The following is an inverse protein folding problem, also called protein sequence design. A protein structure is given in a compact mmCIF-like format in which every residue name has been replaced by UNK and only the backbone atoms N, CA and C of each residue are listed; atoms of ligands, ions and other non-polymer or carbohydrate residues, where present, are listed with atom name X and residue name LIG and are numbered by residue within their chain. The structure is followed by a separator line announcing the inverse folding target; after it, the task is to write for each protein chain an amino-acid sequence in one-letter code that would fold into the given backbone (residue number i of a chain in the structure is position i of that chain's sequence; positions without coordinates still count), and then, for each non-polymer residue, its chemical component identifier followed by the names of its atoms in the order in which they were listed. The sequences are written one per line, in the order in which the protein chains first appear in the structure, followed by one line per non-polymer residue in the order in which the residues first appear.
data_IF_300389733472
#
_entry.id   IF_300389733472
#
_cell.length_a   1.000
_cell.length_b   1.000
_cell.length_c   1.000
_cell.angle_alpha   90.00
_cell.angle_beta   90.00
_cell.angle_gamma   90.00
#
_symmetry.space_group_name_H-M   'P 1'
#
loop_
_entity.id
_entity.type
_entity.pdbx_description
1 polymer ?
#
# COMPACT_ATOMS: atom_id res chain seq x y z
N UNK A 1 -24.23 13.01 -19.55
CA UNK A 1 -25.78 12.70 -20.24
C UNK A 1 -26.06 14.59 -20.88
N UNK A 2 -26.03 14.53 -22.30
CA UNK A 2 -26.80 16.05 -22.65
C UNK A 2 -27.88 15.92 -22.40
N UNK A 3 -28.99 17.26 -22.50
CA UNK A 3 -30.25 17.60 -22.26
C UNK A 3 -30.28 18.37 -23.16
N UNK A 4 -31.29 18.88 -24.02
CA UNK A 4 -32.02 20.09 -25.11
C UNK A 4 -33.46 20.13 -24.38
N UNK A 5 -34.22 21.37 -23.84
CA UNK A 5 -35.39 21.70 -23.45
C UNK A 5 -35.98 22.37 -24.40
N UNK A 6 -37.35 22.08 -24.96
CA UNK A 6 -37.82 22.97 -26.07
C UNK A 6 -38.60 24.56 -26.14
N UNK A 7 -38.40 24.59 -24.31
CA UNK A 7 -38.61 26.01 -23.55
C UNK A 7 -37.59 26.38 -22.66
N UNK A 8 -37.41 27.62 -22.81
CA UNK A 8 -36.07 28.20 -22.14
C UNK A 8 -36.50 28.39 -20.67
N UNK A 9 -37.47 28.47 -20.48
CA UNK A 9 -38.39 28.70 -19.29
C UNK A 9 -38.78 27.68 -18.54
N UNK A 10 -38.28 26.26 -19.01
CA UNK A 10 -38.42 25.10 -18.30
C UNK A 10 -37.27 24.54 -17.49
N UNK A 11 -37.57 24.83 -16.07
CA UNK A 11 -35.84 24.72 -15.07
C UNK A 11 -36.43 22.66 -14.75
N UNK A 12 -35.47 22.27 -15.47
CA UNK A 12 -35.82 20.62 -15.29
C UNK A 12 -35.13 20.30 -13.78
N UNK A 13 -36.62 19.90 -13.37
CA UNK A 13 -35.98 19.16 -11.87
C UNK A 13 -35.32 17.77 -12.06
N UNK A 14 -33.35 18.21 -11.80
CA UNK A 14 -32.93 17.17 -11.69
C UNK A 14 -33.15 15.98 -10.36
N UNK A 15 -33.95 16.25 -9.40
CA UNK A 15 -34.48 15.03 -8.05
C UNK A 15 -35.41 13.88 -9.36
N UNK A 16 -36.66 14.63 -9.52
CA UNK A 16 -36.90 13.69 -10.29
C UNK A 16 -36.18 12.94 -11.73
N UNK A 17 -35.77 13.46 -12.15
CA UNK A 17 -34.51 13.10 -13.03
C UNK A 17 -33.83 11.74 -12.44
N UNK A 18 -33.60 12.03 -11.75
CA UNK A 18 -31.97 11.23 -10.31
C UNK A 18 -33.29 9.68 -10.27
N UNK A 19 -34.96 10.03 -9.89
CA UNK A 19 -35.10 8.87 -9.41
C UNK A 19 -35.81 7.80 -10.46
N UNK A 20 -35.94 8.78 -11.37
CA UNK A 20 -36.47 7.98 -12.89
C UNK A 20 -34.91 7.25 -12.91
N UNK A 21 -33.70 7.63 -13.32
CA UNK A 21 -32.53 7.23 -13.96
C UNK A 21 -32.62 5.73 -12.67
N UNK A 22 -32.53 6.20 -11.35
CA UNK A 22 -32.62 5.01 -10.47
C UNK A 22 -33.94 3.95 -10.70
N UNK A 23 -35.25 3.91 -11.22
CA UNK A 23 -36.31 3.42 -11.26
C UNK A 23 -35.35 2.43 -12.84
N UNK A 24 -35.08 3.43 -13.62
CA UNK A 24 -34.43 2.64 -14.80
C UNK A 24 -33.53 1.57 -15.50
N UNK A 25 -32.44 2.01 -14.34
CA UNK A 25 -31.86 1.43 -13.39
C UNK A 25 -31.76 -0.20 -12.59
N UNK A 26 -33.03 0.11 -12.08
CA UNK A 26 -33.06 -1.00 -11.07
C UNK A 26 -32.89 -0.91 -9.48
N UNK A 27 -31.99 0.35 -9.37
CA UNK A 27 -31.27 1.07 -8.19
C UNK A 27 -31.59 1.52 -7.37
N UNK A 28 -31.13 1.76 -5.80
CA UNK A 28 -32.03 2.82 -5.02
C UNK A 28 -31.51 4.28 -5.50
N UNK A 29 -33.15 5.28 -4.82
CA UNK A 29 -32.44 6.51 -5.00
C UNK A 29 -31.18 6.78 -4.48
N UNK A 30 -30.65 6.65 -3.50
CA UNK A 30 -30.00 6.99 -3.09
C UNK A 30 -28.70 6.53 -3.55
N UNK A 31 -28.69 5.46 -4.28
CA UNK A 31 -27.18 5.04 -4.83
C UNK A 31 -27.36 6.51 -6.11
N UNK A 32 -27.91 6.83 -6.85
CA UNK A 32 -27.89 8.08 -7.86
C UNK A 32 -27.62 9.40 -7.15
N UNK A 33 -26.68 9.81 -7.36
CA UNK A 33 -26.42 11.41 -7.24
C UNK A 33 -25.70 12.15 -8.53
N UNK A 34 -26.40 13.07 -8.10
CA UNK A 34 -26.00 14.24 -9.36
C UNK A 34 -24.80 14.72 -8.98
N UNK A 35 -23.95 14.82 -10.07
CA UNK A 35 -22.74 15.14 -9.92
C UNK A 35 -22.25 16.78 -10.30
N UNK A 36 -22.38 16.76 -11.47
CA UNK A 36 -22.37 18.35 -11.77
C UNK A 36 -23.40 18.79 -13.36
N UNK A 37 -23.79 20.04 -13.63
CA UNK A 37 -24.62 20.50 -14.42
C UNK A 37 -24.04 21.83 -15.17
N UNK A 38 -23.73 21.66 -16.30
CA UNK A 38 -23.56 22.41 -16.66
C UNK A 38 -24.53 23.15 -18.06
N UNK A 39 -24.99 24.05 -17.77
CA UNK A 39 -25.87 24.79 -18.73
C UNK A 39 -25.54 25.77 -19.77
N UNK A 40 -25.77 25.81 -20.62
CA UNK A 40 -25.12 27.00 -21.73
C UNK A 40 -26.94 27.11 -22.97
N UNK A 41 -27.86 28.17 -22.56
CA UNK A 41 -28.52 28.60 -23.00
C UNK A 41 -30.08 27.30 -22.90
N UNK A 42 -30.33 26.46 -23.44
CA UNK A 42 -31.19 25.66 -23.26
C UNK A 42 -30.72 23.94 -23.65
N UNK A 43 -29.29 24.00 -23.30
CA UNK A 43 -28.91 22.65 -23.38
C UNK A 43 -28.15 22.31 -22.09
N UNK A 44 -28.05 21.36 -21.46
CA UNK A 44 -27.97 20.88 -20.27
C UNK A 44 -27.45 19.50 -20.33
N UNK A 45 -25.86 19.86 -19.76
CA UNK A 45 -24.29 18.61 -19.63
C UNK A 45 -24.62 18.83 -18.22
N UNK A 46 -25.54 16.92 -17.78
CA UNK A 46 -25.63 16.45 -16.27
C UNK A 46 -24.72 15.25 -16.30
N UNK A 47 -24.00 15.63 -15.00
CA UNK A 47 -22.73 14.42 -14.80
C UNK A 47 -23.63 13.41 -13.97
N UNK A 48 -23.95 12.28 -13.79
CA UNK A 48 -24.33 11.58 -12.15
C UNK A 48 -23.22 10.45 -12.30
N UNK A 49 -23.80 10.19 -10.93
CA UNK A 49 -22.98 8.98 -10.38
C UNK A 49 -23.87 7.59 -9.82
N UNK A 50 -23.47 6.82 -9.81
CA UNK A 50 -23.91 5.51 -9.29
C UNK A 50 -22.95 4.61 -8.63
N UNK A 51 -23.38 5.08 -6.73
CA UNK A 51 -22.66 4.59 -5.66
C UNK A 51 -23.16 3.17 -5.41
N UNK A 52 -22.16 2.71 -4.53
CA UNK A 52 -22.92 1.55 -3.54
C UNK A 52 -23.67 1.96 -2.93
N UNK A 53 -24.82 1.19 -1.81
CA UNK A 53 -25.69 1.63 -0.72
C UNK A 53 -24.49 1.53 -0.01
N UNK A 54 -25.53 2.49 1.36
CA UNK A 54 -24.46 2.90 2.12
C UNK A 54 -23.77 2.09 2.87
N UNK A 55 -24.16 0.94 2.80
CA UNK A 55 -23.80 -0.33 3.48
C UNK A 55 -23.01 -1.05 2.87
N UNK A 56 -22.82 -0.70 1.56
CA UNK A 56 -22.30 -1.77 0.78
C UNK A 56 -20.88 -0.72 0.43
N UNK A 57 -19.47 -1.69 0.30
CA UNK A 57 -18.17 -1.01 -0.31
C UNK A 57 -17.91 -1.23 -1.40
N UNK A 58 -19.29 -1.71 -2.07
CA UNK A 58 -18.87 -1.20 -3.81
C UNK A 58 -19.87 -2.34 -4.32
N UNK A 59 -20.53 -2.07 -5.98
CA UNK A 59 -21.80 -2.98 -6.77
C UNK A 59 -21.23 -3.68 -6.74
N UNK A 60 -21.91 -5.15 -6.50
CA UNK A 60 -21.61 -6.43 -7.16
C UNK A 60 -22.04 -6.55 -8.72
N UNK A 61 -20.75 -7.61 -8.84
CA UNK A 61 -21.02 -8.24 -10.58
C UNK A 61 -22.10 -7.99 -11.50
N UNK A 62 -23.07 -8.58 -10.70
CA UNK A 62 -24.27 -8.87 -11.27
C UNK A 62 -25.21 -7.56 -11.49
N UNK A 63 -24.77 -6.82 -10.27
CA UNK A 63 -25.89 -5.15 -10.49
C UNK A 63 -25.03 -4.51 -11.15
N UNK A 64 -23.56 -4.56 -11.90
CA UNK A 64 -22.90 -3.44 -12.53
C UNK A 64 -23.39 -3.93 -13.65
N UNK A 65 -23.38 -5.11 -14.29
CA UNK A 65 -23.80 -5.79 -15.05
C UNK A 65 -24.65 -5.50 -15.82
N UNK A 66 -26.04 -5.42 -15.27
CA UNK A 66 -27.08 -4.93 -15.31
C UNK A 66 -27.27 -3.46 -15.84
N UNK A 67 -26.51 -2.79 -14.98
CA UNK A 67 -26.51 -1.35 -15.15
C UNK A 67 -25.83 -1.19 -16.56
N UNK A 68 -25.04 -1.41 -16.96
CA UNK A 68 -23.90 -1.31 -17.92
C UNK A 68 -25.16 -1.77 -19.14
N UNK A 69 -25.85 -3.06 -19.31
CA UNK A 69 -26.54 -3.51 -20.19
C UNK A 69 -27.44 -2.65 -20.70
N UNK A 70 -28.47 -2.15 -19.38
CA UNK A 70 -29.44 -0.86 -19.89
C UNK A 70 -29.16 0.21 -20.39
N UNK A 71 -28.04 0.71 -19.77
CA UNK A 71 -27.05 1.50 -20.83
C UNK A 71 -26.95 1.80 -21.94
N UNK A 72 -26.21 0.80 -22.10
CA UNK A 72 -25.76 -0.16 -23.67
C UNK A 72 -26.81 -0.39 -24.23
N UNK A 73 -27.78 -0.78 -24.36
CA UNK A 73 -29.58 -1.07 -25.29
C UNK A 73 -30.52 0.15 -25.17
N UNK A 74 -29.62 1.55 -24.41
CA UNK A 74 -30.72 2.43 -24.90
C UNK A 74 -32.26 2.26 -24.33
N UNK A 75 -31.99 1.30 -23.10
CA UNK A 75 -33.43 1.31 -22.51
C UNK A 75 -33.41 2.36 -21.41
N UNK A 76 -33.08 3.57 -20.88
CA UNK A 76 -33.10 4.45 -20.43
C UNK A 76 -34.30 5.41 -21.22
N UNK A 77 -35.73 5.24 -20.50
CA UNK A 77 -36.96 6.00 -21.28
C UNK A 77 -37.08 7.32 -20.27
N UNK A 78 -36.94 8.16 -20.40
CA UNK A 78 -37.25 9.57 -19.52
C UNK A 78 -38.47 9.72 -20.40
N UNK A 79 -39.72 10.65 -19.53
CA UNK A 79 -40.61 11.38 -19.72
C UNK A 79 -39.91 12.18 -21.09
N UNK A 80 -40.81 12.72 -21.84
CA UNK A 80 -41.02 13.64 -23.09
C UNK A 80 -40.44 15.25 -22.38
N UNK A 81 -41.43 15.12 -21.14
CA UNK A 81 -41.36 16.60 -19.86
C UNK A 81 -39.55 17.04 -20.22
N UNK A 82 -38.53 16.16 -20.40
CA UNK A 82 -37.22 16.42 -20.18
C UNK A 82 -36.63 16.65 -21.37
N UNK A 83 -37.31 17.08 -22.23
CA UNK A 83 -37.03 16.94 -23.44
C UNK A 83 -36.12 15.89 -24.44
N UNK A 84 -35.23 16.54 -25.66
CA UNK A 84 -34.70 15.25 -26.15
C UNK A 84 -33.20 15.27 -25.09
N UNK A 85 -32.84 14.03 -24.97
CA UNK A 85 -31.50 13.23 -24.23
C UNK A 85 -30.72 12.42 -25.18
N UNK A 86 -29.55 12.42 -24.94
CA UNK A 86 -28.39 11.54 -25.29
C UNK A 86 -27.26 11.05 -24.08
N UNK A 87 -27.12 9.81 -23.86
CA UNK A 87 -26.04 9.52 -23.45
C UNK A 87 -24.92 9.89 -23.86
N UNK A 88 -24.36 10.76 -23.51
CA UNK A 88 -22.89 11.25 -23.86
C UNK A 88 -21.68 10.54 -23.74
N UNK A 89 -21.56 10.42 -22.66
CA UNK A 89 -20.45 9.22 -21.80
C UNK A 89 -20.51 8.37 -20.48
N UNK A 90 -20.34 7.10 -20.64
CA UNK A 90 -20.75 6.25 -19.38
C UNK A 90 -19.08 5.91 -19.10
N UNK A 91 -18.71 6.02 -18.32
CA UNK A 91 -17.37 5.49 -17.48
C UNK A 91 -17.72 4.36 -16.09
N UNK A 92 -16.73 3.44 -15.80
CA UNK A 92 -17.08 2.58 -15.12
C UNK A 92 -15.66 3.12 -14.32
N UNK A 93 -15.23 3.74 -13.10
CA UNK A 93 -14.45 4.21 -11.99
C UNK A 93 -13.71 3.41 -11.48
N UNK A 94 -12.90 2.23 -11.70
CA UNK A 94 -12.73 0.84 -10.81
C UNK A 94 -12.24 1.74 -9.30
N UNK A 95 -13.21 1.46 -8.28
CA UNK A 95 -13.11 2.15 -6.88
C UNK A 95 -11.40 1.83 -6.40
N UNK A 96 -10.47 2.92 -6.42
CA UNK A 96 -9.31 2.75 -6.36
C UNK A 96 -9.08 1.69 -5.39
N UNK A 97 -8.39 0.85 -5.59
CA UNK A 97 -8.20 -0.37 -4.51
C UNK A 97 -7.31 0.33 -3.37
N UNK A 98 -7.97 0.40 -1.96
CA UNK A 98 -7.82 1.84 -1.32
C UNK A 98 -6.34 1.89 -0.66
N UNK A 99 -5.86 3.01 -0.64
CA UNK A 99 -4.76 3.56 0.33
C UNK A 99 -4.25 2.48 1.10
N UNK A 100 -4.90 1.50 1.93
CA UNK A 100 -3.88 0.38 2.47
C UNK A 100 -2.93 -0.54 1.66
N UNK A 101 -2.80 -0.40 0.13
CA UNK A 101 -1.84 -0.70 -0.27
C UNK A 101 0.14 0.14 0.17
N UNK A 102 -0.36 1.39 0.28
CA UNK A 102 0.68 2.55 0.50
C UNK A 102 1.04 2.03 2.10
N UNK A 103 0.17 1.79 3.09
CA UNK A 103 0.52 1.36 4.07
C UNK A 103 0.57 -0.04 4.40
N UNK A 104 0.50 -1.01 3.43
CA UNK A 104 1.04 -2.27 3.63
C UNK A 104 2.59 -2.19 3.43
N UNK A 105 2.90 -0.89 2.65
CA UNK A 105 4.39 -1.33 2.06
C UNK A 105 5.09 -0.16 3.22
N UNK A 106 4.55 0.69 3.37
CA UNK A 106 5.34 1.31 4.59
C UNK A 106 5.41 0.75 6.17
N UNK A 107 4.73 -0.52 6.20
CA UNK A 107 4.48 -1.26 7.57
C UNK A 107 5.71 -2.09 7.21
N UNK A 108 5.58 -2.74 6.23
CA UNK A 108 6.73 -3.82 5.61
C UNK A 108 8.57 -3.54 6.14
N UNK A 109 8.51 -2.28 5.40
CA UNK A 109 9.57 -1.59 5.18
C UNK A 109 10.18 -1.17 6.38
N UNK A 110 9.25 -0.96 7.53
CA UNK A 110 9.43 0.03 8.53
C UNK A 110 10.32 -1.43 9.50
N UNK A 111 9.46 -2.50 9.70
CA UNK A 111 9.99 -3.86 10.31
C UNK A 111 11.27 -4.74 10.12
N UNK A 112 11.46 -4.78 8.48
CA UNK A 112 12.51 -5.00 7.76
C UNK A 112 13.83 -4.58 8.20
N UNK A 113 13.82 -2.96 8.53
CA UNK A 113 14.59 -2.03 8.72
C UNK A 113 15.15 -2.64 10.18
N UNK A 114 14.52 -2.77 11.13
CA UNK A 114 14.72 -2.76 12.44
C UNK A 114 15.35 -4.38 12.98
N UNK A 115 14.43 -5.15 11.78
CA UNK A 115 15.70 -6.43 11.48
C UNK A 115 16.83 -6.40 11.22
N UNK A 116 17.43 -5.78 10.16
CA UNK A 116 18.65 -5.81 9.68
C UNK A 116 19.40 -4.95 10.75
N UNK A 117 18.98 -4.26 11.09
CA UNK A 117 19.65 -3.29 11.86
C UNK A 117 19.99 -4.50 13.23
N UNK A 118 18.71 -4.77 13.49
CA UNK A 118 19.48 -5.91 15.19
C UNK A 118 20.32 -7.16 14.79
N UNK A 119 20.47 -7.56 13.24
CA UNK A 119 21.28 -8.46 12.92
C UNK A 119 22.71 -7.96 12.92
N UNK A 120 22.78 -6.50 12.31
CA UNK A 120 24.06 -6.08 12.26
C UNK A 120 24.91 -6.11 13.89
N UNK A 121 24.07 -5.18 14.78
CA UNK A 121 24.42 -4.76 15.76
C UNK A 121 24.86 -6.55 16.48
N UNK A 122 23.91 -8.00 15.87
CA UNK A 122 24.12 -8.49 16.97
C UNK A 122 25.67 -9.46 15.93
N UNK A 123 25.99 -9.36 14.58
CA UNK A 123 26.69 -9.54 14.11
C UNK A 123 28.16 -8.83 14.71
N UNK A 124 28.28 -7.24 15.02
CA UNK A 124 28.92 -6.50 15.60
C UNK A 124 29.40 -7.07 16.89
N UNK A 125 28.83 -7.26 18.07
CA UNK A 125 28.93 -7.89 18.90
C UNK A 125 29.63 -8.86 19.31
N UNK A 126 29.45 -10.17 18.34
CA UNK A 126 29.75 -11.58 18.44
C UNK A 126 31.05 -11.47 17.76
N UNK A 127 31.29 -10.45 16.81
CA UNK A 127 32.70 -10.91 16.54
C UNK A 127 33.60 -9.98 17.65
N UNK A 128 33.14 -8.59 18.40
CA UNK A 128 34.43 -8.53 19.28
C UNK A 128 34.32 -9.44 20.15
N UNK A 129 33.13 -10.12 20.84
CA UNK A 129 33.31 -11.01 22.10
C UNK A 129 33.82 -12.06 22.06
N UNK A 130 34.19 -12.62 20.82
CA UNK A 130 35.35 -13.11 19.89
C UNK A 130 36.36 -13.28 19.47
N UNK A 131 36.76 -12.31 19.09
CA UNK A 131 38.24 -11.28 19.19
C UNK A 131 38.49 -10.88 19.99
N UNK A 132 38.13 -10.54 21.44
CA UNK A 132 38.33 -10.57 22.80
C UNK A 132 38.95 -12.14 23.29
N UNK A 133 37.67 -12.37 23.78
CA UNK A 133 37.96 -14.16 23.89
C UNK A 133 39.33 -14.94 23.37
N UNK A 134 39.47 -14.74 22.15
CA UNK A 134 40.75 -15.33 21.42
C UNK A 134 42.05 -14.65 22.08
N UNK A 135 41.87 -13.49 22.07
CA UNK A 135 42.98 -12.60 22.42
C UNK A 135 43.32 -13.02 23.98
N UNK A 136 42.33 -13.02 24.81
CA UNK A 136 42.56 -12.99 25.90
C UNK A 136 43.53 -14.69 26.43
N UNK A 137 42.69 -15.47 25.85
CA UNK A 137 43.18 -17.14 25.86
C UNK A 137 45.05 -17.01 25.19
N UNK A 138 45.00 -16.40 24.22
CA UNK A 138 45.94 -16.49 23.45
C UNK A 138 47.11 -15.46 24.54
N UNK A 139 47.14 -14.39 25.55
CA UNK A 139 47.54 -13.99 26.38
C UNK A 139 47.67 -14.51 27.47
N UNK A 140 46.93 -15.05 28.17
CA UNK A 140 47.00 -15.96 28.96
C UNK A 140 48.11 -17.32 28.92
N UNK A 141 48.00 -18.11 27.74
CA UNK A 141 49.04 -19.28 27.62
C UNK A 141 50.17 -18.35 27.52
N UNK A 142 50.61 -17.20 26.94
CA UNK A 142 51.72 -16.70 26.49
C UNK A 142 52.78 -16.21 28.01
N UNK A 143 51.91 -15.91 28.97
CA UNK A 143 52.12 -15.75 30.28
C UNK A 143 52.44 -16.78 31.10
N UNK A 144 51.58 -18.12 30.56
CA UNK A 144 52.19 -19.13 31.45
C UNK A 144 53.44 -19.89 31.11
N UNK A 145 53.24 -19.65 29.91
CA UNK A 145 54.73 -19.96 28.96
C UNK A 145 56.36 -19.58 29.46
N UNK A 146 55.64 -18.62 29.92
CA UNK A 146 57.04 -17.26 30.19
C UNK A 146 57.37 -17.63 31.56
N UNK A 147 56.30 -17.52 32.90
CA UNK A 147 56.93 -17.99 33.86
C UNK A 147 57.23 -19.65 34.72
N UNK A 148 57.80 -20.64 33.37
CA UNK A 148 58.44 -21.57 33.55
C UNK A 148 59.77 -21.29 32.98
N UNK A 149 60.50 -21.90 34.02
CA UNK A 149 62.28 -21.46 33.96
C UNK A 149 62.85 -23.43 33.25
N UNK A 150 62.95 -23.20 32.11
CA UNK A 150 63.39 -24.57 31.61
C UNK A 150 64.33 -24.89 33.28
N UNK A 151 63.74 -25.90 33.43
CA UNK A 151 64.56 -27.06 33.99
C UNK A 151 66.45 -27.63 33.45
N UNK A 152 66.86 -27.02 32.79
CA UNK A 152 67.56 -27.64 31.58
C UNK A 152 68.33 -26.00 30.75
N UNK A 153 68.82 -25.21 31.82
CA UNK A 153 69.67 -24.21 31.16
C UNK A 153 71.32 -25.19 31.44
N UNK A 154 71.91 -25.28 30.28
CA UNK A 154 73.45 -25.75 30.60
C UNK A 154 74.07 -25.03 31.07
N UNK A 155 74.23 -25.84 32.38
CA UNK A 155 75.07 -25.34 33.62
C UNK A 155 76.63 -25.76 33.19
N UNK A 156 77.44 -24.29 33.22
CA UNK A 156 78.65 -25.17 32.53
C UNK A 156 79.12 -26.05 33.64
N UNK A 157 79.57 -26.85 33.30
CA UNK A 157 80.45 -27.95 34.24
C UNK A 157 81.91 -27.22 34.78
N UNK A 158 81.36 -27.14 35.85
CA UNK A 158 82.96 -25.89 36.63
C UNK A 158 83.87 -27.50 37.09
N UNK A 159 84.77 -27.52 35.63
CA UNK A 159 85.93 -28.56 35.77
C UNK A 159 86.65 -28.19 37.37
N UNK A 160 86.86 -29.05 37.56
CA UNK A 160 87.82 -29.28 38.76
C UNK A 160 89.32 -28.92 38.24
N UNK A 161 89.87 -27.77 39.17
CA UNK A 161 91.35 -27.52 38.69
C UNK A 161 92.12 -28.52 39.41
N UNK A 162 92.93 -29.14 38.36
CA UNK A 162 93.99 -30.05 38.97
C UNK A 162 95.24 -29.39 40.21
N UNK A 163 95.46 -29.93 40.62
CA UNK A 163 96.59 -29.99 41.85
C UNK A 163 98.00 -29.93 41.06
N UNK A 164 98.46 -28.95 41.41
CA UNK A 164 99.66 -28.82 40.62
C UNK A 164 100.80 -29.54 41.96
N UNK A 165 101.63 -30.24 42.29
CA UNK A 165 102.78 -30.94 43.11
C UNK A 165 103.81 -30.24 42.75
#
# INVERSE_FOLDING_TARGET
MSISTNDSKLKLNFKDLGQLISKELEVDNSQVRLLNVTSKGNDYLVRWGIFPTSSASYISNSTALSIILRLRDHRLQFPERFGNYKLVEWNAEPQRKSNNIRFILELHRSWWLHHLLAVVLGCIITFSLSAIGIWLVIRHRRQSVTAYEPVASPTPEQELQPLQT
#
